data_IF_203047921451
#
_entry.id   IF_203047921451
#
_cell.length_a   1.000
_cell.length_b   1.000
_cell.length_c   1.000
_cell.angle_alpha   90.00
_cell.angle_beta   90.00
_cell.angle_gamma   90.00
#
_symmetry.space_group_name_H-M   'P 1'
#
loop_
_entity.id
_entity.type
_entity.pdbx_description
1 polymer ?
#
# COMPACT_ATOMS: atom_id res chain seq x y z
N UNK A 1 -20.06 -1.59 11.81
CA UNK A 1 -18.53 -1.82 11.63
C UNK A 1 -17.50 -1.41 10.54
N UNK A 2 -16.57 -0.98 11.13
CA UNK A 2 -15.01 -0.93 10.71
C UNK A 2 -14.13 -1.94 9.70
N UNK A 3 -13.52 -1.48 8.72
CA UNK A 3 -12.60 -1.88 8.05
C UNK A 3 -11.78 -3.21 8.53
N UNK A 4 -11.18 -2.33 9.87
CA UNK A 4 -10.50 -2.92 10.56
C UNK A 4 -10.66 -4.44 11.56
N UNK A 5 -12.55 -4.18 11.95
CA UNK A 5 -12.99 -5.62 12.53
C UNK A 5 -12.95 -6.53 11.42
N UNK A 6 -13.72 -6.59 10.28
CA UNK A 6 -13.55 -7.65 9.31
C UNK A 6 -12.29 -8.15 8.98
N UNK A 7 -11.22 -7.03 8.67
CA UNK A 7 -9.50 -7.82 8.65
C UNK A 7 -9.46 -8.57 9.69
N UNK A 8 -9.60 -8.22 10.70
CA UNK A 8 -9.03 -8.69 12.06
C UNK A 8 -9.88 -10.38 12.51
N UNK A 9 -11.24 -10.44 12.21
CA UNK A 9 -12.15 -10.91 12.22
C UNK A 9 -11.80 -12.22 11.67
N UNK A 10 -10.98 -12.03 10.10
CA UNK A 10 -11.17 -13.01 9.79
C UNK A 10 -9.32 -13.69 9.47
N UNK A 11 -8.96 -12.98 10.65
CA UNK A 11 -7.45 -13.36 10.92
C UNK A 11 -7.69 -14.07 12.57
N UNK A 12 -7.90 -15.84 11.98
CA UNK A 12 -7.86 -16.54 13.22
C UNK A 12 -7.02 -16.95 14.04
N UNK A 13 -6.00 -16.13 13.39
CA UNK A 13 -4.36 -16.50 14.15
C UNK A 13 -3.75 -15.57 14.90
N UNK A 14 -4.41 -14.43 14.71
CA UNK A 14 -3.77 -12.74 14.69
C UNK A 14 -4.01 -12.67 16.53
N UNK A 15 -4.50 -13.30 17.50
CA UNK A 15 -4.44 -13.44 18.48
C UNK A 15 -3.06 -14.76 19.08
N UNK A 16 -3.07 -15.40 18.30
CA UNK A 16 -2.12 -16.42 18.65
C UNK A 16 -0.50 -16.51 17.88
N UNK A 17 -0.28 -15.82 16.69
CA UNK A 17 0.62 -15.55 16.17
C UNK A 17 1.64 -15.02 16.91
N UNK A 18 3.50 -15.49 16.87
CA UNK A 18 3.89 -14.36 17.59
C UNK A 18 4.27 -13.23 16.47
N UNK A 19 4.94 -11.92 17.08
CA UNK A 19 5.34 -11.14 16.25
C UNK A 19 6.08 -11.11 15.10
N UNK A 20 6.42 -12.21 14.93
CA UNK A 20 7.25 -12.34 13.48
C UNK A 20 6.73 -12.90 12.52
N UNK A 21 6.13 -13.96 12.67
CA UNK A 21 4.83 -14.58 11.76
C UNK A 21 3.73 -13.34 11.50
N UNK A 22 3.59 -12.65 12.46
CA UNK A 22 2.31 -10.98 11.33
C UNK A 22 3.35 -10.46 10.90
N UNK A 23 4.37 -10.21 11.06
CA UNK A 23 5.56 -9.21 10.06
C UNK A 23 5.93 -9.85 8.66
N UNK A 24 5.76 -11.45 8.88
CA UNK A 24 6.23 -12.13 7.77
C UNK A 24 4.92 -11.68 6.86
N UNK A 25 4.06 -12.50 7.17
CA UNK A 25 2.53 -12.58 6.35
C UNK A 25 2.10 -11.54 5.76
N UNK A 26 2.21 -9.97 6.98
CA UNK A 26 1.60 -9.10 6.08
C UNK A 26 3.07 -8.28 4.95
N UNK A 27 4.00 -8.51 5.49
CA UNK A 27 5.36 -8.24 5.05
C UNK A 27 5.31 -8.60 3.47
N UNK A 28 4.96 -10.14 2.98
CA UNK A 28 5.39 -11.21 2.16
C UNK A 28 3.96 -10.52 1.44
N UNK A 29 2.89 -10.50 1.89
CA UNK A 29 1.57 -10.40 1.57
C UNK A 29 1.31 -8.83 0.45
N UNK A 30 1.43 -7.85 1.44
CA UNK A 30 2.25 -6.34 0.36
C UNK A 30 2.96 -6.89 -0.96
N UNK A 31 4.06 -7.56 -0.70
CA UNK A 31 4.67 -7.85 -1.81
C UNK A 31 3.96 -8.44 -3.18
N UNK A 32 3.15 -9.74 -2.17
CA UNK A 32 2.10 -10.35 -3.63
C UNK A 32 1.51 -10.08 -4.23
N UNK A 33 0.56 -9.49 -3.23
CA UNK A 33 -1.09 -8.14 -3.75
C UNK A 33 -0.24 -7.29 -4.69
N UNK A 34 1.23 -6.47 -4.51
CA UNK A 34 1.31 -5.56 -5.44
C UNK A 34 1.92 -6.55 -6.74
N UNK A 35 2.38 -7.77 -6.68
CA UNK A 35 2.82 -8.24 -7.88
C UNK A 35 1.35 -8.66 -8.64
N UNK A 36 0.11 -8.92 -8.01
CA UNK A 36 -0.79 -9.53 -9.09
C UNK A 36 -1.45 -7.20 -9.72
N UNK A 37 -1.27 -6.53 -9.12
CA UNK A 37 -1.70 -5.60 -9.40
C UNK A 37 -0.69 -5.16 -10.72
N UNK A 38 0.24 -5.48 -10.64
CA UNK A 38 1.58 -5.14 -11.31
C UNK A 38 1.96 -5.85 -12.85
N UNK A 39 0.83 -7.75 -12.63
CA UNK A 39 0.57 -8.36 -13.67
C UNK A 39 -0.60 -7.91 -14.56
N UNK A 40 -1.55 -7.07 -13.94
CA UNK A 40 -2.79 -6.97 -14.76
C UNK A 40 -2.34 -5.44 -15.31
N UNK A 41 -1.70 -4.70 -14.99
CA UNK A 41 -0.93 -3.55 -15.66
C UNK A 41 -0.18 -3.69 -16.65
N UNK A 42 0.64 -4.79 -16.57
CA UNK A 42 1.73 -5.23 -17.80
C UNK A 42 0.76 -5.81 -18.82
N UNK A 43 -0.09 -6.83 -18.21
CA UNK A 43 -1.56 -7.12 -19.27
C UNK A 43 -2.27 -5.89 -20.00
N UNK A 44 -2.35 -5.00 -19.52
CA UNK A 44 -2.84 -4.00 -20.24
C UNK A 44 -1.72 -2.96 -21.32
N UNK A 45 -0.38 -2.74 -20.53
CA UNK A 45 0.71 -2.29 -21.21
C UNK A 45 1.38 -3.11 -22.40
N UNK A 46 1.21 -4.25 -22.54
CA UNK A 46 1.63 -5.68 -23.53
C UNK A 46 1.08 -6.82 -24.25
N UNK A 47 -0.20 -6.62 -23.36
CA UNK A 47 -1.23 -7.44 -24.46
C UNK A 47 -2.33 -6.74 -24.74
N UNK A 48 -2.19 -5.08 -25.38
CA UNK A 48 -3.22 -4.85 -25.86
C UNK A 48 -4.82 -4.60 -24.90
N UNK A 49 -5.02 -5.24 -23.84
CA UNK A 49 -5.90 -5.25 -23.02
C UNK A 49 -6.72 -3.96 -22.39
N UNK A 50 -7.79 -3.62 -22.62
CA UNK A 50 -8.56 -2.38 -22.26
C UNK A 50 -8.56 -2.00 -20.91
N UNK A 51 -7.88 -0.85 -20.31
CA UNK A 51 -8.01 -0.82 -18.75
C UNK A 51 -9.36 -1.03 -18.06
N UNK A 52 -10.35 -0.26 -18.68
CA UNK A 52 -11.56 -0.66 -18.49
C UNK A 52 -12.08 -1.95 -18.08
N UNK A 53 -11.57 -2.94 -19.03
CA UNK A 53 -12.28 -4.57 -18.65
C UNK A 53 -11.50 -5.37 -17.39
N UNK A 54 -10.48 -4.67 -17.11
CA UNK A 54 -9.77 -5.29 -15.73
C UNK A 54 -9.94 -3.97 -14.98
N UNK A 55 -10.64 -2.90 -14.57
CA UNK A 55 -10.83 -2.09 -13.99
C UNK A 55 -11.21 -3.21 -12.56
N UNK A 56 -12.26 -3.63 -12.36
CA UNK A 56 -12.59 -4.41 -11.41
C UNK A 56 -11.60 -5.52 -10.96
N UNK A 57 -10.95 -6.22 -11.34
CA UNK A 57 -10.22 -7.06 -11.12
C UNK A 57 -8.73 -5.78 -9.83
N UNK A 58 -8.51 -5.44 -10.75
CA UNK A 58 -7.66 -4.34 -10.05
C UNK A 58 -8.20 -3.59 -9.32
N UNK A 59 -9.20 -3.16 -8.67
CA UNK A 59 -9.74 -2.65 -7.62
C UNK A 59 -9.70 -3.79 -6.63
N UNK A 60 -9.83 -4.98 -6.44
CA UNK A 60 -9.89 -6.09 -5.72
C UNK A 60 -8.63 -5.81 -5.32
N UNK A 61 -7.27 -6.63 -6.40
CA UNK A 61 -6.39 -6.70 -6.11
C UNK A 61 -5.38 -5.67 -4.92
N UNK A 62 -5.61 -4.15 -5.31
CA UNK A 62 -5.78 -2.63 -4.53
C UNK A 62 -6.05 -2.56 -2.98
N UNK A 63 -7.91 -3.45 -3.05
CA UNK A 63 -8.20 -4.29 -1.64
C UNK A 63 -7.45 -5.04 -0.70
N UNK A 64 -6.86 -6.09 -1.89
CA UNK A 64 -5.98 -7.07 -0.71
C UNK A 64 -4.59 -6.56 -0.50
N UNK A 65 -4.03 -5.71 -1.10
CA UNK A 65 -2.99 -4.67 -0.38
C UNK A 65 -3.36 -4.30 0.78
N UNK A 66 -4.50 -3.35 0.76
CA UNK A 66 -5.17 -2.64 1.73
C UNK A 66 -5.36 -3.46 3.06
N UNK A 67 -5.61 -4.80 2.62
CA UNK A 67 -5.47 -5.92 3.54
C UNK A 67 -4.75 -6.20 4.31
N UNK A 68 -3.62 -6.40 3.59
CA UNK A 68 -2.11 -6.53 4.49
C UNK A 68 -1.72 -5.27 4.88
N UNK A 69 -1.98 -4.12 4.34
CA UNK A 69 -1.61 -3.01 5.31
C UNK A 69 -2.19 -2.62 6.43
N UNK A 70 -3.47 -2.93 6.60
CA UNK A 70 -4.17 -2.45 7.70
C UNK A 70 -3.98 -3.84 8.74
N UNK A 71 -3.43 -5.00 8.51
CA UNK A 71 -2.87 -5.96 9.34
C UNK A 71 -1.83 -5.77 9.53
N UNK A 72 -0.97 -4.83 8.80
CA UNK A 72 0.34 -4.67 9.50
C UNK A 72 0.18 -3.37 10.42
N UNK A 73 -0.70 -2.53 10.20
CA UNK A 73 -0.98 -1.33 11.15
C UNK A 73 -1.23 -1.85 12.35
N UNK A 74 -2.24 -3.19 12.19
CA UNK A 74 -2.97 -3.18 13.62
C UNK A 74 -1.59 -4.41 14.38
N UNK A 75 -0.87 -5.06 13.65
CA UNK A 75 -0.36 -5.89 13.86
C UNK A 75 1.48 -4.58 14.78
N UNK A 76 1.40 -3.74 14.46
CA UNK A 76 1.92 -2.56 14.98
C UNK A 76 1.61 -1.86 15.89
N UNK A 77 0.49 -1.94 15.90
CA UNK A 77 -0.66 -1.13 17.34
C UNK A 77 -0.70 0.45 16.76
N UNK A 78 -0.96 0.69 15.90
CA UNK A 78 -1.41 2.34 14.85
C UNK A 78 -2.51 1.58 14.37
N UNK A 79 -3.11 2.32 12.99
CA UNK A 79 -4.09 2.45 12.61
C UNK A 79 -3.45 3.44 11.14
N UNK A 80 -4.32 2.40 9.78
CA UNK A 80 -4.20 3.00 8.56
C UNK A 80 -4.59 4.71 8.32
N UNK A 81 -5.14 4.98 9.22
CA UNK A 81 -5.72 6.63 8.97
C UNK A 81 -4.12 7.10 9.88
N UNK A 82 -3.44 6.94 10.95
CA UNK A 82 -2.11 7.15 11.46
C UNK A 82 -1.38 6.84 10.12
N UNK A 83 -0.91 6.30 9.61
CA UNK A 83 0.06 5.60 8.24
C UNK A 83 -0.40 6.89 7.28
N UNK A 84 -1.53 7.18 6.62
CA UNK A 84 -1.90 8.21 5.99
C UNK A 84 -2.12 9.42 6.53
N UNK A 85 -2.21 10.03 7.92
CA UNK A 85 -1.60 11.62 8.28
C UNK A 85 -0.53 11.64 8.66
N UNK A 86 0.35 10.86 8.68
CA UNK A 86 1.97 10.73 9.23
C UNK A 86 2.50 10.98 7.36
N UNK A 87 2.41 9.79 6.48
CA UNK A 87 2.69 9.96 4.94
C UNK A 87 2.18 11.55 4.27
N UNK A 88 1.08 12.06 4.54
CA UNK A 88 0.61 13.53 4.22
C UNK A 88 1.09 14.26 4.83
N UNK A 89 1.41 14.25 5.74
CA UNK A 89 2.76 15.36 6.52
C UNK A 89 4.02 15.22 6.07
N UNK A 90 4.60 14.13 6.16
CA UNK A 90 5.91 14.13 5.42
C UNK A 90 5.89 14.17 3.86
N UNK A 91 4.95 14.13 3.09
CA UNK A 91 4.29 14.68 1.19
C UNK A 91 4.55 16.37 1.45
N UNK A 92 3.52 16.72 1.90
CA UNK A 92 3.58 18.29 2.63
C UNK A 92 4.75 19.19 2.83
N UNK A 93 5.33 18.59 3.96
CA UNK A 93 6.63 19.04 4.08
C UNK A 93 7.76 19.03 2.89
N UNK A 94 7.50 17.67 1.97
CA UNK A 94 8.41 17.56 0.89
C UNK A 94 8.04 18.37 -0.23
N UNK A 95 7.37 18.87 -0.26
CA UNK A 95 6.55 19.53 -1.58
C UNK A 95 4.97 20.64 -1.35
N UNK A 96 5.63 21.92 0.17
CA UNK A 96 4.25 22.86 0.29
C UNK A 96 3.53 22.94 -0.95
N UNK A 97 4.15 23.73 -1.99
CA UNK A 97 3.41 24.31 -3.10
C UNK A 97 2.85 23.10 -3.97
N UNK A 98 2.90 22.06 -3.56
CA UNK A 98 2.56 20.61 -4.21
C UNK A 98 3.68 20.33 -4.81
N UNK A 99 3.95 18.97 -6.14
CA UNK A 99 4.53 18.50 -6.73
C UNK A 99 5.09 19.72 -8.25
N UNK A 100 6.29 19.64 -8.60
CA UNK A 100 6.18 20.42 -9.50
C UNK A 100 7.73 19.73 -10.35
N UNK A 101 7.89 19.72 -11.57
CA UNK A 101 9.34 19.27 -12.21
C UNK A 101 10.63 19.79 -11.85
N UNK A 102 10.47 21.28 -11.30
CA UNK A 102 11.68 21.54 -10.63
C UNK A 102 11.83 21.32 -9.53
N UNK A 103 10.91 20.76 -8.27
CA UNK A 103 10.55 20.17 -7.47
C UNK A 103 11.67 18.83 -7.29
N UNK A 104 11.77 18.36 -8.10
CA UNK A 104 12.55 16.82 -8.48
C UNK A 104 13.56 17.37 -8.72
N UNK A 105 13.95 18.23 -9.53
CA UNK A 105 15.57 18.62 -10.02
C UNK A 105 16.02 19.02 -8.46
N UNK A 106 15.89 20.07 -7.79
CA UNK A 106 16.25 20.73 -6.68
C UNK A 106 16.76 19.81 -5.58
N UNK A 107 15.99 18.08 -5.75
CA UNK A 107 16.44 17.31 -4.87
C UNK A 107 17.41 16.60 -5.60
N UNK A 108 17.18 16.28 -6.72
CA UNK A 108 18.12 15.54 -7.45
C UNK A 108 19.81 16.18 -7.12
N UNK A 109 19.92 17.82 -7.39
CA UNK A 109 21.01 18.28 -6.54
C UNK A 109 21.13 18.65 -5.18
N UNK A 110 20.20 18.79 -4.76
CA UNK A 110 20.32 18.61 -3.65
C UNK A 110 21.00 16.95 -3.08
N UNK A 111 20.86 15.77 -3.45
CA UNK A 111 21.37 14.60 -3.37
C UNK A 111 22.42 14.20 -3.38
N UNK A 112 22.99 15.46 -4.30
CA UNK A 112 24.33 15.52 -4.99
C UNK A 112 25.58 16.50 -4.32
N UNK A 113 25.22 16.79 -3.03
CA UNK A 113 26.32 17.47 -1.99
C UNK A 113 26.41 17.18 -0.83
#
# INVERSE_FOLDING_TARGET
MNYREEVLRNCPNFSTDTLMQKLSLSGLGVAGEAGEVADIIKKVLHHEVPIMSVREKLIKEMGDVHWYLEYLAATLGTTTEEVQRLNVEKLRARHPNGWTPASQQAKADEALR
#
